data_IF_121447181607
#
_entry.id   IF_121447181607
#
_cell.length_a   1.000
_cell.length_b   1.000
_cell.length_c   1.000
_cell.angle_alpha   90.00
_cell.angle_beta   90.00
_cell.angle_gamma   90.00
#
_symmetry.space_group_name_H-M   'P 1'
#
loop_
_entity.id
_entity.type
_entity.pdbx_description
1 polymer ?
#
# COMPACT_ATOMS: atom_id res chain seq x y z
N UNK A 1 29.25 -8.51 7.40
CA UNK A 1 28.26 -7.84 8.45
C UNK A 1 27.42 -8.93 8.75
N UNK A 2 27.53 -9.64 10.00
CA UNK A 2 26.77 -10.47 10.38
C UNK A 2 25.34 -9.91 10.83
N UNK A 3 23.70 -10.71 10.77
CA UNK A 3 22.69 -10.11 11.38
C UNK A 3 23.35 -10.32 13.01
N UNK A 4 23.84 -10.53 13.57
CA UNK A 4 24.09 -10.94 15.05
C UNK A 4 25.00 -9.34 15.28
N UNK A 5 26.05 -9.30 14.22
CA UNK A 5 26.50 -7.97 14.53
C UNK A 5 25.65 -6.20 14.27
N UNK A 6 24.57 -6.63 13.61
CA UNK A 6 23.33 -5.74 13.45
C UNK A 6 22.49 -5.42 14.97
N UNK A 7 22.39 -6.53 15.49
CA UNK A 7 21.41 -6.61 16.42
C UNK A 7 22.01 -6.04 17.94
N UNK A 8 23.38 -5.56 17.84
CA UNK A 8 24.49 -5.10 18.79
C UNK A 8 24.54 -3.56 18.24
N UNK A 9 23.58 -3.12 17.51
CA UNK A 9 23.85 -1.53 16.92
C UNK A 9 22.77 -0.56 17.65
N UNK A 10 23.11 0.27 18.35
CA UNK A 10 21.97 1.52 18.95
C UNK A 10 20.62 1.43 17.52
N UNK A 11 21.32 2.11 16.85
CA UNK A 11 19.93 1.98 15.96
C UNK A 11 20.33 1.22 14.54
N UNK A 12 19.46 0.84 13.75
CA UNK A 12 19.20 0.02 12.25
C UNK A 12 18.77 0.95 11.43
N UNK A 13 18.74 1.06 10.44
CA UNK A 13 17.57 1.44 9.45
C UNK A 13 16.83 0.15 8.32
N UNK A 14 16.09 -0.19 8.39
CA UNK A 14 15.26 -1.66 7.79
C UNK A 14 14.93 -0.55 6.11
N UNK A 15 15.51 -0.62 5.23
CA UNK A 15 14.66 0.05 4.36
C UNK A 15 13.56 -0.78 3.58
N UNK A 16 13.64 -2.30 3.80
CA UNK A 16 13.61 -3.15 2.72
C UNK A 16 13.36 -4.63 3.59
N UNK A 17 11.90 -5.04 3.46
CA UNK A 17 11.42 -6.60 3.86
C UNK A 17 10.80 -6.57 2.39
N UNK A 18 11.69 -8.20 2.08
CA UNK A 18 11.06 -8.72 1.39
C UNK A 18 10.35 -10.37 1.69
N UNK A 19 9.13 -10.65 1.89
CA UNK A 19 8.53 -11.71 1.90
C UNK A 19 8.06 -12.54 0.48
N UNK A 20 8.75 -13.57 0.11
CA UNK A 20 8.33 -14.63 -0.92
C UNK A 20 8.17 -15.70 -0.62
N UNK A 21 7.28 -16.58 -1.64
CA UNK A 21 7.42 -17.98 -1.92
C UNK A 21 7.87 -18.38 -3.16
N UNK A 22 9.08 -19.23 -2.79
CA UNK A 22 10.15 -20.15 -3.27
C UNK A 22 9.65 -20.89 -4.04
N UNK A 23 9.23 -21.96 -5.30
CA UNK A 23 8.82 -22.71 -5.76
C UNK A 23 10.19 -23.99 -5.74
N UNK A 24 11.28 -23.10 -6.15
CA UNK A 24 12.48 -23.82 -5.72
C UNK A 24 13.62 -22.96 -4.28
N UNK A 25 13.59 -23.80 -2.96
CA UNK A 25 14.38 -22.97 -2.14
C UNK A 25 15.74 -23.46 -2.82
N UNK A 26 16.17 -21.89 -2.85
CA UNK A 26 18.27 -21.74 -3.32
C UNK A 26 18.50 -22.99 -1.88
N UNK A 27 19.61 -23.98 -2.58
CA UNK A 27 20.40 -25.17 -1.98
C UNK A 27 21.08 -24.12 -0.19
N UNK A 28 21.30 -22.64 -0.44
CA UNK A 28 21.75 -22.40 0.25
C UNK A 28 20.80 -21.86 1.51
N UNK A 29 19.51 -21.99 1.03
CA UNK A 29 18.40 -21.27 2.49
C UNK A 29 18.49 -22.44 3.47
N UNK A 30 18.46 -21.88 4.84
CA UNK A 30 18.97 -22.22 5.90
C UNK A 30 17.29 -22.05 6.51
N UNK A 31 16.42 -22.97 7.03
CA UNK A 31 15.58 -23.19 7.55
C UNK A 31 15.59 -22.28 9.18
N UNK A 32 15.08 -21.56 9.21
CA UNK A 32 15.16 -20.46 10.37
C UNK A 32 14.64 -21.26 11.86
N UNK A 33 15.53 -21.48 12.52
CA UNK A 33 15.10 -21.99 14.00
C UNK A 33 14.51 -20.88 14.73
N UNK A 34 14.25 -21.28 16.15
CA UNK A 34 13.17 -20.20 16.99
C UNK A 34 14.20 -19.03 17.27
N UNK A 35 15.52 -19.72 17.29
CA UNK A 35 16.92 -18.74 17.75
C UNK A 35 16.94 -17.62 16.56
N UNK A 36 17.15 -18.13 15.57
CA UNK A 36 16.89 -17.34 14.03
C UNK A 36 15.83 -16.18 14.03
N UNK A 37 14.77 -16.56 14.29
CA UNK A 37 13.08 -16.08 14.57
C UNK A 37 13.93 -14.96 15.43
N UNK A 38 13.79 -15.32 16.78
CA UNK A 38 13.82 -14.16 17.50
C UNK A 38 15.07 -13.30 16.87
N UNK A 39 16.14 -13.55 17.09
CA UNK A 39 17.04 -12.73 16.32
C UNK A 39 16.14 -11.52 14.94
N UNK A 40 16.01 -11.93 14.36
CA UNK A 40 15.47 -11.35 13.40
C UNK A 40 14.33 -10.60 13.82
N UNK A 41 13.31 -10.60 14.93
CA UNK A 41 12.25 -9.52 15.70
C UNK A 41 13.03 -8.96 16.24
N UNK A 42 14.17 -9.01 16.84
CA UNK A 42 14.95 -8.23 17.49
C UNK A 42 15.47 -7.23 16.61
N UNK A 43 15.87 -7.44 15.42
CA UNK A 43 16.76 -6.56 14.23
C UNK A 43 15.62 -5.43 13.93
N UNK A 44 14.49 -6.51 13.24
CA UNK A 44 13.01 -5.65 12.82
C UNK A 44 12.67 -4.42 13.78
N UNK A 45 12.52 -4.85 15.19
CA UNK A 45 12.17 -4.13 16.34
C UNK A 45 12.89 -2.81 16.38
N UNK A 46 14.74 -2.78 16.06
CA UNK A 46 15.59 -1.56 16.18
C UNK A 46 15.29 -0.75 14.98
N UNK A 47 14.34 -1.13 14.03
CA UNK A 47 14.45 -0.06 12.53
C UNK A 47 13.61 1.13 13.00
N UNK A 48 14.97 2.16 13.06
CA UNK A 48 13.83 3.29 13.55
C UNK A 48 13.70 4.47 12.16
N UNK A 49 13.78 3.95 11.00
CA UNK A 49 13.20 4.50 9.69
C UNK A 49 11.84 3.65 9.25
N UNK A 50 10.95 4.64 8.29
CA UNK A 50 9.83 3.74 7.79
C UNK A 50 10.70 3.05 6.72
N UNK A 51 9.76 1.62 7.47
CA UNK A 51 10.55 0.15 5.95
C UNK A 51 9.42 0.07 5.17
N UNK A 52 9.81 -0.21 4.04
CA UNK A 52 9.55 -0.67 3.19
C UNK A 52 9.04 -2.14 3.13
N UNK A 53 7.45 -2.85 3.38
CA UNK A 53 7.41 -4.58 3.43
C UNK A 53 6.86 -5.16 2.08
N UNK A 54 7.39 -5.55 1.00
CA UNK A 54 6.77 -6.48 0.31
C UNK A 54 6.88 -7.79 -0.08
N UNK A 55 5.16 -8.14 0.13
CA UNK A 55 4.78 -9.52 -0.16
C UNK A 55 4.17 -9.70 -1.50
N UNK A 56 5.27 -10.60 -1.76
CA UNK A 56 5.09 -11.40 -2.69
C UNK A 56 4.29 -12.89 -2.66
N UNK A 57 2.71 -12.60 -3.47
CA UNK A 57 1.91 -14.00 -3.19
C UNK A 57 1.51 -13.57 -1.32
N UNK A 58 0.42 -13.79 -1.43
CA UNK A 58 -0.43 -13.22 -0.03
C UNK A 58 -0.04 -14.28 0.83
N UNK A 59 1.41 -14.17 1.55
CA UNK A 59 1.85 -15.01 2.48
C UNK A 59 1.36 -14.98 4.28
N UNK A 60 1.04 -13.70 4.36
CA UNK A 60 0.20 -13.46 5.51
C UNK A 60 -0.34 -14.66 6.48
N UNK A 61 -1.20 -15.68 6.17
CA UNK A 61 -1.62 -17.34 6.23
C UNK A 61 -0.65 -17.67 7.00
N UNK A 62 0.58 -17.28 6.81
CA UNK A 62 1.65 -18.05 7.56
C UNK A 62 1.91 -17.50 9.16
N UNK A 63 1.21 -18.00 10.18
CA UNK A 63 1.51 -17.28 11.36
C UNK A 63 2.95 -16.97 11.75
N UNK A 64 4.06 -17.61 11.13
CA UNK A 64 4.93 -18.10 11.36
C UNK A 64 5.64 -15.87 10.99
N UNK A 65 4.84 -15.01 10.07
CA UNK A 65 5.08 -13.92 9.58
C UNK A 65 4.66 -13.15 10.51
N UNK A 66 3.61 -13.38 10.80
CA UNK A 66 2.34 -12.12 11.83
C UNK A 66 3.86 -11.74 13.02
N UNK A 67 4.26 -12.60 13.94
CA UNK A 67 5.42 -11.89 15.02
C UNK A 67 6.32 -10.81 14.23
N UNK A 68 6.66 -11.41 13.48
CA UNK A 68 8.04 -10.63 12.62
C UNK A 68 7.57 -9.15 11.92
N UNK A 69 6.26 -9.02 11.43
CA UNK A 69 5.98 -7.92 11.08
C UNK A 69 5.13 -7.09 11.95
N UNK A 70 4.78 -7.65 12.79
CA UNK A 70 4.09 -7.23 13.88
C UNK A 70 6.09 -6.20 14.60
N UNK A 71 6.93 -6.94 14.50
CA UNK A 71 7.87 -6.19 15.31
C UNK A 71 8.58 -5.23 14.50
N UNK A 72 7.92 -4.95 13.35
CA UNK A 72 8.22 -3.73 12.89
C UNK A 72 7.84 -2.54 13.79
N UNK A 73 8.44 -1.18 13.84
CA UNK A 73 7.50 -0.13 14.56
C UNK A 73 7.18 0.59 13.28
N UNK A 74 7.56 1.20 12.53
CA UNK A 74 7.20 1.84 11.50
C UNK A 74 6.97 1.25 10.16
N UNK A 75 6.42 1.18 9.63
CA UNK A 75 5.95 0.75 7.97
C UNK A 75 5.92 1.87 7.16
N UNK A 76 6.38 1.81 6.29
CA UNK A 76 5.91 3.32 5.12
C UNK A 76 5.16 3.39 4.05
N UNK A 77 5.55 1.99 3.70
CA UNK A 77 5.14 1.46 2.03
C UNK A 77 4.98 0.11 2.66
N UNK A 78 3.36 -0.42 1.86
CA UNK A 78 3.21 -2.07 2.00
C UNK A 78 2.60 -2.15 0.54
N UNK A 79 3.68 -2.88 -0.19
CA UNK A 79 3.45 -3.65 -1.22
C UNK A 79 3.10 -4.80 -1.24
N UNK A 80 1.68 -5.53 -1.71
CA UNK A 80 1.44 -6.68 -2.10
C UNK A 80 0.86 -7.25 -3.24
N UNK A 81 1.05 -8.60 -3.58
CA UNK A 81 1.20 -9.36 -4.75
C UNK A 81 0.24 -10.26 -4.61
N UNK A 82 -1.01 -10.08 -5.71
CA UNK A 82 -1.52 -11.26 -6.08
C UNK A 82 -2.91 -11.45 -5.17
N UNK A 83 -3.90 -12.52 -5.63
CA UNK A 83 -5.21 -12.29 -5.04
C UNK A 83 -4.88 -13.44 -3.33
N UNK A 84 -5.62 -13.14 -2.42
CA UNK A 84 -5.89 -13.43 -1.27
C UNK A 84 -7.42 -14.00 -0.56
N UNK A 85 -7.83 -15.22 -0.47
CA UNK A 85 -8.91 -15.63 -0.10
C UNK A 85 -9.25 -15.04 1.79
N UNK A 86 -8.19 -14.61 2.04
CA UNK A 86 -7.86 -14.43 3.80
C UNK A 86 -7.34 -13.22 3.63
N UNK A 87 -8.03 -12.00 4.14
CA UNK A 87 -6.98 -10.54 4.29
C UNK A 87 -6.87 -9.71 5.40
N UNK A 88 -6.84 -10.62 6.06
CA UNK A 88 -7.02 -10.31 7.67
C UNK A 88 -5.74 -9.79 8.33
N UNK A 89 -4.72 -10.75 7.59
CA UNK A 89 -3.46 -10.28 8.43
C UNK A 89 -3.18 -9.56 7.56
N UNK A 90 -3.06 -9.03 6.07
CA UNK A 90 -2.74 -7.58 5.95
C UNK A 90 -3.35 -6.43 6.01
N UNK A 91 -4.91 -6.44 6.31
CA UNK A 91 -5.53 -5.42 6.78
C UNK A 91 -5.04 -5.08 7.94
N UNK A 92 -5.03 -6.05 9.51
CA UNK A 92 -4.74 -5.82 10.38
C UNK A 92 -2.74 -4.83 10.40
N UNK A 93 -2.13 -5.28 9.29
CA UNK A 93 -1.32 -5.05 9.18
C UNK A 93 -1.09 -3.17 8.88
N UNK A 94 -1.76 -3.12 7.64
CA UNK A 94 -2.56 -1.48 7.50
C UNK A 94 -3.07 -1.21 8.51
N UNK A 95 -4.08 -1.20 9.65
CA UNK A 95 -4.77 -0.75 10.01
C UNK A 95 -3.87 -0.02 11.59
N UNK A 96 -2.77 -0.75 11.98
CA UNK A 96 -1.98 -0.72 12.79
C UNK A 96 -0.97 0.26 11.92
N UNK A 97 -0.05 0.38 11.09
CA UNK A 97 0.38 1.16 11.00
C UNK A 97 -0.02 2.97 10.08
N UNK A 98 -1.43 2.44 9.89
CA UNK A 98 -2.29 3.54 9.93
C UNK A 98 -2.71 4.33 10.98
N UNK A 99 -2.83 3.59 12.16
CA UNK A 99 -3.07 4.37 13.25
C UNK A 99 -1.65 4.75 13.97
N UNK A 100 -0.28 4.21 13.46
CA UNK A 100 0.83 4.79 14.20
C UNK A 100 1.08 6.32 13.21
N UNK A 101 0.13 6.39 12.02
CA UNK A 101 0.35 7.70 11.37
C UNK A 101 1.53 7.41 10.64
N UNK A 102 1.77 6.47 10.14
CA UNK A 102 3.49 5.78 9.12
C UNK A 102 3.20 5.84 7.97
N UNK A 103 2.04 4.60 7.82
CA UNK A 103 1.79 4.62 6.13
C UNK A 103 1.19 5.18 5.59
N UNK A 104 2.31 5.35 4.49
CA UNK A 104 1.67 6.30 3.38
C UNK A 104 1.85 5.98 1.68
N UNK A 105 2.40 4.58 1.74
CA UNK A 105 1.97 3.99 0.59
C UNK A 105 1.28 2.58 0.40
N UNK A 106 0.66 2.41 -0.31
CA UNK A 106 -0.07 1.05 -0.67
C UNK A 106 0.04 0.35 -2.18
N UNK A 107 0.70 -0.72 -2.51
CA UNK A 107 1.08 -0.82 -3.92
C UNK A 107 0.48 -2.38 -3.99
N UNK A 108 -0.40 -2.41 -4.76
CA UNK A 108 -1.35 -3.52 -5.18
C UNK A 108 -1.34 -4.29 -6.74
N UNK A 109 -0.57 -3.76 -6.96
CA UNK A 109 -0.30 -3.79 -8.52
C UNK A 109 0.32 -4.86 -8.79
N UNK A 110 0.50 -5.66 -8.15
CA UNK A 110 2.12 -6.91 -8.30
C UNK A 110 0.50 -7.87 -9.33
N UNK A 111 -0.79 -8.08 -9.16
CA UNK A 111 -1.71 -8.75 -9.77
C UNK A 111 -3.16 -7.89 -9.65
N UNK A 112 -3.72 -9.24 -10.20
CA UNK A 112 -5.63 -8.48 -9.80
C UNK A 112 -5.90 -8.42 -8.49
N UNK A 113 -6.24 -7.54 -7.83
CA UNK A 113 -6.90 -7.30 -6.67
C UNK A 113 -8.76 -7.49 -6.84
N UNK A 114 -9.00 -8.72 -5.99
CA UNK A 114 -9.91 -9.25 -6.36
C UNK A 114 -10.87 -8.36 -5.04
N UNK A 115 -12.03 -8.51 -5.24
CA UNK A 115 -12.85 -7.62 -4.56
C UNK A 115 -12.80 -7.52 -3.03
N UNK A 116 -12.93 -9.10 -2.61
CA UNK A 116 -12.70 -9.40 -1.27
C UNK A 116 -11.29 -8.64 -0.33
N UNK A 117 -10.39 -8.20 -1.49
CA UNK A 117 -9.56 -7.24 -0.74
C UNK A 117 -9.56 -5.82 -0.79
N UNK A 118 -11.09 -5.22 -0.83
CA UNK A 118 -11.39 -4.07 -0.75
C UNK A 118 -11.32 -3.20 0.41
N UNK A 119 -11.79 -4.10 1.68
CA UNK A 119 -11.47 -3.53 2.95
C UNK A 119 -10.10 -2.66 2.94
N UNK A 120 -9.12 -3.22 2.47
CA UNK A 120 -7.95 -2.86 2.69
C UNK A 120 -7.72 -1.94 1.92
N UNK A 121 -8.08 -1.07 1.03
CA UNK A 121 -7.84 0.23 -0.31
C UNK A 121 -9.39 1.10 0.76
N UNK A 122 -9.92 0.72 0.97
CA UNK A 122 -11.37 1.35 2.26
C UNK A 122 -10.20 2.16 3.29
N UNK A 123 -9.85 1.19 4.37
CA UNK A 123 -9.02 1.45 5.25
C UNK A 123 -7.94 2.39 5.08
N UNK A 124 -6.94 1.96 4.17
CA UNK A 124 -6.16 2.85 3.73
C UNK A 124 -6.47 4.50 3.39
N UNK A 125 -7.20 4.54 2.47
CA UNK A 125 -8.08 5.53 1.91
C UNK A 125 -8.39 6.70 2.62
N UNK A 126 -9.49 5.99 3.66
CA UNK A 126 -10.66 6.28 4.56
C UNK A 126 -9.58 7.31 5.75
N UNK A 127 -7.92 6.47 6.39
CA UNK A 127 -7.80 7.03 7.38
C UNK A 127 -5.98 7.47 7.40
N UNK A 128 -5.23 6.72 6.16
CA UNK A 128 -4.12 7.17 6.36
C UNK A 128 -3.71 8.70 5.46
N UNK A 129 -2.60 8.88 5.89
CA UNK A 129 -2.09 10.08 5.65
C UNK A 129 -1.00 10.15 3.98
N UNK A 130 -1.93 9.07 3.37
CA UNK A 130 -1.07 8.59 1.85
C UNK A 130 -0.77 9.56 0.93
N UNK A 131 0.13 9.42 0.36
CA UNK A 131 1.27 10.11 -0.61
C UNK A 131 1.19 8.96 -1.85
N UNK A 132 0.66 7.85 -2.02
CA UNK A 132 0.78 6.80 -2.91
C UNK A 132 0.05 5.81 -2.75
N UNK A 133 -0.98 5.96 -3.87
CA UNK A 133 -1.89 4.49 -3.97
C UNK A 133 -1.99 3.86 -5.31
N UNK A 134 -1.12 2.67 -5.62
CA UNK A 134 -1.44 1.63 -6.50
C UNK A 134 -2.29 0.08 -6.74
N UNK A 135 -3.13 0.29 -7.65
CA UNK A 135 -4.57 -0.59 -7.35
C UNK A 135 -4.45 -1.10 -9.13
N UNK A 136 -4.22 -2.60 -9.55
CA UNK A 136 -4.69 -2.99 -10.30
C UNK A 136 -6.31 -4.19 -10.02
N UNK A 137 -7.22 -3.74 -10.71
CA UNK A 137 -8.38 -4.93 -11.08
C UNK A 137 -9.08 -5.77 -12.30
N UNK A 138 -9.05 -6.75 -11.67
CA UNK A 138 -9.88 -7.66 -12.82
C UNK A 138 -11.09 -6.59 -13.36
N UNK A 139 -12.51 -6.86 -12.47
CA UNK A 139 -13.22 -6.53 -12.56
C UNK A 139 -13.54 -5.02 -12.90
N UNK A 140 -14.36 -4.76 -14.54
CA UNK A 140 -14.46 -3.04 -14.89
C UNK A 140 -15.31 -2.52 -13.57
N UNK A 141 -16.81 -3.29 -13.30
CA UNK A 141 -17.54 -2.70 -12.40
C UNK A 141 -16.83 -2.00 -11.00
N UNK A 142 -15.63 -3.24 -10.32
CA UNK A 142 -15.25 -3.18 -9.20
C UNK A 142 -14.11 -1.82 -9.48
N UNK A 143 -13.64 -1.54 -10.43
CA UNK A 143 -13.02 -0.37 -11.28
C UNK A 143 -13.60 0.92 -11.42
N UNK A 144 -14.79 0.79 -11.01
CA UNK A 144 -15.69 2.31 -11.49
C UNK A 144 -15.93 2.44 -10.40
N UNK A 145 -15.98 1.32 -9.24
CA UNK A 145 -16.34 1.92 -7.60
C UNK A 145 -15.11 2.10 -7.15
N UNK A 146 -13.49 1.71 -6.99
CA UNK A 146 -12.58 2.42 -7.39
C UNK A 146 -12.38 3.59 -7.21
N UNK A 147 -12.37 4.31 -8.46
CA UNK A 147 -12.48 5.07 -8.99
C UNK A 147 -13.06 6.40 -8.36
N UNK A 148 -14.47 6.02 -8.13
CA UNK A 148 -15.66 6.72 -7.34
C UNK A 148 -15.05 7.07 -5.95
N UNK A 149 -14.63 5.90 -5.02
CA UNK A 149 -14.22 6.13 -3.98
C UNK A 149 -12.96 7.01 -3.57
N UNK A 150 -11.56 7.16 -4.79
CA UNK A 150 -10.95 7.52 -4.82
C UNK A 150 -10.99 8.97 -5.17
N UNK A 151 -11.78 9.44 -6.14
CA UNK A 151 -12.31 10.63 -6.17
C UNK A 151 -12.96 11.22 -4.92
N UNK A 152 -13.82 10.39 -4.44
CA UNK A 152 -14.67 11.05 -3.14
C UNK A 152 -13.87 11.64 -1.92
N UNK A 153 -12.75 10.72 -1.91
CA UNK A 153 -11.84 10.81 -0.86
C UNK A 153 -11.05 12.15 -0.68
N UNK A 154 -10.20 12.48 -2.16
CA UNK A 154 -9.74 13.26 -2.65
C UNK A 154 -10.38 14.77 -2.83
N UNK A 155 -11.41 14.50 -2.94
CA UNK A 155 -12.52 15.92 -2.96
C UNK A 155 -12.89 16.15 -1.38
N UNK A 156 -12.93 15.04 -0.87
CA UNK A 156 -13.30 15.67 1.06
C UNK A 156 -11.63 16.37 1.62
N UNK A 157 -10.67 15.84 1.24
CA UNK A 157 -9.31 16.15 1.27
C UNK A 157 -8.51 17.04 0.49
N UNK A 158 -9.11 17.94 -0.37
CA UNK A 158 -9.08 18.68 -1.23
C UNK A 158 -7.86 19.86 -0.77
N UNK A 159 -7.96 20.20 0.30
CA UNK A 159 -7.37 21.50 0.90
C UNK A 159 -5.85 20.89 1.35
N UNK A 160 -5.36 19.34 1.74
CA UNK A 160 -4.24 19.02 1.96
C UNK A 160 -3.52 18.71 0.95
N UNK A 161 -3.70 18.61 -0.47
CA UNK A 161 -2.77 18.43 -1.20
C UNK A 161 -2.48 19.71 -2.33
N UNK A 162 -1.49 19.71 -2.65
CA UNK A 162 -0.81 20.83 -3.49
C UNK A 162 -1.08 20.36 -5.00
N UNK A 163 -0.44 18.58 -5.23
CA UNK A 163 -0.74 17.86 -6.81
C UNK A 163 -1.03 17.06 -7.02
N UNK A 164 -1.73 16.27 -7.65
CA UNK A 164 -2.46 15.00 -7.47
C UNK A 164 -2.27 14.47 -9.34
N UNK A 165 -1.40 13.47 -9.08
CA UNK A 165 -1.05 12.75 -10.21
C UNK A 165 -2.17 11.22 -10.30
N UNK A 166 -2.50 11.26 -11.11
CA UNK A 166 -3.62 9.87 -11.65
C UNK A 166 -3.38 9.15 -12.90
N UNK A 167 -2.85 8.21 -13.12
CA UNK A 167 -2.61 7.31 -14.21
C UNK A 167 -3.65 6.32 -13.82
N UNK A 168 -4.55 6.10 -14.94
CA UNK A 168 -5.69 5.31 -15.14
C UNK A 168 -5.61 4.87 -16.14
N UNK A 169 -6.79 3.93 -16.73
CA UNK A 169 -7.04 3.60 -18.45
C UNK A 169 -8.22 4.31 -18.33
N UNK A 170 -8.59 4.51 -19.85
CA UNK A 170 -9.61 5.60 -20.12
C UNK A 170 -11.28 5.46 -19.54
N UNK A 171 -11.77 4.20 -19.20
CA UNK A 171 -12.83 3.49 -18.11
C UNK A 171 -12.34 4.43 -17.18
N UNK A 172 -11.49 3.95 -16.08
CA UNK A 172 -11.67 4.43 -15.39
C UNK A 172 -10.91 6.68 -14.89
N UNK A 173 -10.64 7.02 -15.66
CA UNK A 173 -9.94 7.61 -15.93
C UNK A 173 -11.55 9.32 -16.11
N UNK A 174 -12.28 8.05 -16.56
CA UNK A 174 -13.76 8.90 -17.15
C UNK A 174 -14.40 9.02 -15.81
N UNK A 175 -14.65 8.05 -15.42
CA UNK A 175 -15.36 7.49 -14.21
C UNK A 175 -15.09 8.47 -12.75
N UNK A 176 -13.45 8.87 -12.46
CA UNK A 176 -12.59 9.30 -11.79
C UNK A 176 -13.20 10.92 -12.12
N UNK A 177 -13.23 11.42 -12.92
CA UNK A 177 -13.21 13.17 -13.19
C UNK A 177 -14.85 12.98 -13.64
N UNK A 178 -15.59 12.46 -14.01
CA UNK A 178 -16.81 12.70 -13.69
C UNK A 178 -17.37 12.80 -12.23
N UNK A 179 -16.77 12.31 -11.60
CA UNK A 179 -17.14 11.95 -9.80
C UNK A 179 -16.30 13.30 -9.06
N UNK A 180 -15.27 13.79 -10.00
CA UNK A 180 -14.40 15.06 -9.51
C UNK A 180 -15.36 16.19 -9.77
N UNK A 181 -15.65 16.24 -10.87
CA UNK A 181 -16.25 17.45 -11.72
C UNK A 181 -17.69 17.92 -10.21
N UNK A 182 -18.57 16.48 -9.89
CA UNK A 182 -19.99 16.66 -10.05
C UNK A 182 -19.95 16.78 -8.23
N UNK A 183 -18.68 17.33 -7.76
CA UNK A 183 -18.79 18.35 -6.13
C UNK A 183 -18.27 19.23 -6.27
N UNK A 184 -17.11 19.37 -7.74
CA UNK A 184 -16.85 20.68 -7.75
C UNK A 184 -17.73 22.00 -8.01
N UNK A 185 -18.94 22.07 -8.76
CA UNK A 185 -19.87 22.44 -8.19
C UNK A 185 -20.72 22.78 -7.36
N UNK A 186 -20.56 22.30 -6.39
CA UNK A 186 -21.19 22.23 -5.19
C UNK A 186 -20.52 22.87 -4.18
N UNK A 187 -19.30 23.65 -4.41
CA UNK A 187 -17.51 23.97 -3.85
C UNK A 187 -17.31 25.41 -4.17
N UNK A 188 -17.90 25.83 -4.67
CA UNK A 188 -16.89 26.78 -5.42
C UNK A 188 -16.80 27.86 -4.75
N UNK A 189 -16.93 28.13 -3.63
CA UNK A 189 -16.44 29.85 -2.66
C UNK A 189 -14.99 29.55 -2.40
N UNK A 190 -14.85 28.70 -1.62
CA UNK A 190 -13.44 28.12 -0.82
C UNK A 190 -12.62 27.52 -1.52
N UNK A 191 -11.89 27.02 -2.67
CA UNK A 191 -11.10 25.84 -3.00
C UNK A 191 -10.04 26.73 -3.53
N UNK A 192 -9.00 26.40 -2.78
CA UNK A 192 -7.29 26.78 -3.16
C UNK A 192 -6.74 25.90 -4.09
N UNK A 193 -6.17 26.57 -5.09
CA UNK A 193 -5.85 25.32 -6.61
C UNK A 193 -4.85 24.26 -6.13
N UNK A 194 -5.53 23.65 -6.91
CA UNK A 194 -4.53 21.93 -6.82
C UNK A 194 -4.60 21.29 -7.98
N UNK A 195 -2.93 21.79 -8.24
CA UNK A 195 -2.48 20.82 -9.59
C UNK A 195 -2.66 19.75 -9.99
N UNK A 196 -3.82 18.76 -10.51
CA UNK A 196 -4.34 17.92 -11.35
C UNK A 196 -3.55 17.36 -12.31
N UNK A 197 -3.06 16.10 -12.60
CA UNK A 197 -2.51 15.58 -13.82
C UNK A 197 -2.95 14.27 -13.69
N UNK A 198 -4.27 14.10 -14.73
CA UNK A 198 -4.67 12.63 -15.30
C UNK A 198 -3.54 12.51 -17.02
N UNK A 199 -2.72 10.76 -16.31
CA UNK A 199 -2.38 10.65 -17.83
C UNK A 199 -3.02 9.30 -18.29
N UNK A 200 -3.97 9.06 -18.85
CA UNK A 200 -4.64 7.70 -19.78
C UNK A 200 -3.74 7.00 -20.13
N UNK A 201 -3.88 5.66 -19.93
CA UNK A 201 -3.15 4.65 -20.03
C UNK A 201 -4.02 3.85 -21.07
N UNK A 202 -3.15 3.76 -22.40
CA UNK A 202 -3.96 2.97 -23.79
C UNK A 202 -3.41 2.09 -23.90
N UNK A 203 -2.94 0.92 -23.14
CA UNK A 203 -2.86 -0.54 -23.16
C UNK A 203 -2.92 -1.13 -22.51
N UNK A 204 -3.20 -1.09 -20.97
CA UNK A 204 -3.01 -2.06 -20.09
C UNK A 204 -4.36 -3.15 -19.68
N UNK A 205 -3.85 -4.67 -20.01
CA UNK A 205 -4.33 -5.32 -19.86
C UNK A 205 -5.55 -5.62 -18.55
N UNK A 206 -5.82 -5.02 -18.11
CA UNK A 206 -6.16 -4.50 -17.06
C UNK A 206 -6.47 -3.52 -16.13
N UNK A 207 -7.62 -3.32 -15.47
CA UNK A 207 -8.06 -2.09 -15.13
C UNK A 207 -7.39 -1.37 -14.01
N UNK A 208 -6.33 -0.42 -14.10
CA UNK A 208 -5.17 0.23 -13.08
C UNK A 208 -5.75 1.64 -12.60
N UNK A 209 -5.41 1.97 -11.80
CA UNK A 209 -4.96 3.35 -11.13
C UNK A 209 -3.73 3.27 -10.05
N UNK A 210 -3.47 4.25 -10.69
CA UNK A 210 -2.24 5.11 -9.60
C UNK A 210 -1.92 6.49 -9.40
N UNK A 211 -2.22 6.79 -7.76
CA UNK A 211 -2.63 8.01 -7.79
C UNK A 211 -1.05 8.86 -6.61
N UNK A 212 -0.38 9.71 -6.77
CA UNK A 212 0.59 10.43 -6.14
C UNK A 212 -0.27 11.89 -5.62
N UNK A 213 0.43 11.53 -4.62
CA UNK A 213 -0.33 13.29 -3.96
C UNK A 213 1.00 13.89 -3.12
N UNK A 214 1.10 15.43 -3.66
CA UNK A 214 1.95 16.17 -2.76
C UNK A 214 1.77 17.01 -2.04
N UNK A 215 2.17 17.11 -0.55
CA UNK A 215 1.77 17.94 0.40
C UNK A 215 2.52 19.31 0.73
N UNK A 216 1.85 19.90 1.32
CA UNK A 216 2.10 21.15 1.89
C UNK A 216 3.71 21.05 2.67
#
# INVERSE_FOLDING_TARGET
MDIEDLTQKKHVNIDNIKVSIFLIIPSIAKKADEHDKEMLQRLLSRSNGPTRVQMLKWTLQNPALAPLLDAIPRVGSIQVDGAADDVTGALSLVEKHIVRGCLEELDCFGGFFPRTSFPIIDAFLQTSSFTSLRVNVEEHDHAKELARLIARILNQRWSAFRKITVRANVFMSLEFTMEMIRKTERKKEDRRPVDIKMITLSDSVGFSISVEVKRW
#
